data_IF_539216802862
#
_entry.id   IF_539216802862
#
_cell.length_a   1.000
_cell.length_b   1.000
_cell.length_c   1.000
_cell.angle_alpha   90.00
_cell.angle_beta   90.00
_cell.angle_gamma   90.00
#
_symmetry.space_group_name_H-M   'P 1'
#
loop_
_entity.id
_entity.type
_entity.pdbx_description
1 polymer ?
#
# COMPACT_ATOMS: atom_id res chain seq x y z
N UNK A 1 0.96 -9.42 -4.20
CA UNK A 1 0.82 -7.57 -3.90
C UNK A 1 -0.90 -7.54 -3.02
N UNK A 2 -1.61 -7.31 -4.46
CA UNK A 2 -2.90 -6.95 -4.09
C UNK A 2 -3.67 -8.26 -3.36
N UNK A 3 -3.13 -9.39 -3.21
CA UNK A 3 -4.27 -10.26 -2.67
C UNK A 3 -3.96 -9.89 -1.33
N UNK A 4 -2.68 -9.47 -0.63
CA UNK A 4 -2.49 -9.48 0.75
C UNK A 4 -2.92 -8.21 0.93
N UNK A 5 -3.12 -6.81 0.18
CA UNK A 5 -4.03 -6.03 0.64
C UNK A 5 -5.44 -5.82 0.68
N UNK A 6 -6.03 -6.69 -0.39
CA UNK A 6 -7.32 -7.07 -0.08
C UNK A 6 -7.80 -7.60 1.29
N UNK A 7 -7.06 -9.06 1.54
CA UNK A 7 -6.95 -9.59 2.37
C UNK A 7 -7.10 -8.77 3.78
N UNK A 8 -6.29 -7.86 4.02
CA UNK A 8 -5.71 -7.43 5.25
C UNK A 8 -7.11 -6.08 5.17
N UNK A 9 -7.38 -5.32 4.60
CA UNK A 9 -8.63 -4.26 4.42
C UNK A 9 -9.92 -5.36 4.66
N UNK A 10 -9.94 -6.23 4.22
CA UNK A 10 -11.10 -7.59 4.70
C UNK A 10 -11.07 -7.69 6.53
N UNK A 11 -10.01 -7.94 6.67
CA UNK A 11 -9.37 -8.68 8.21
C UNK A 11 -10.16 -7.11 9.28
N UNK A 12 -9.76 -5.74 8.87
CA UNK A 12 -9.45 -4.41 9.65
C UNK A 12 -11.21 -3.92 9.14
N UNK A 13 -11.85 -4.52 8.27
CA UNK A 13 -13.75 -4.29 7.62
C UNK A 13 -14.35 -5.42 8.69
N UNK A 14 -13.65 -6.38 9.23
CA UNK A 14 -14.06 -7.40 9.74
C UNK A 14 -14.07 -7.30 11.64
N UNK A 15 -12.94 -6.94 12.06
CA UNK A 15 -12.74 -6.86 13.19
C UNK A 15 -12.76 -5.24 14.09
N UNK A 16 -13.25 -4.53 13.33
CA UNK A 16 -13.22 -3.04 13.16
C UNK A 16 -14.50 -2.72 13.33
N UNK A 17 -15.35 -1.99 14.77
CA UNK A 17 -16.38 -1.45 14.72
C UNK A 17 -16.43 0.16 14.26
N UNK A 18 -16.55 0.42 12.85
CA UNK A 18 -16.37 1.99 12.50
C UNK A 18 -18.33 2.71 13.18
N UNK A 19 -17.51 3.96 14.03
CA UNK A 19 -18.78 4.93 14.18
C UNK A 19 -19.44 5.45 13.06
N UNK A 20 -18.91 5.81 11.41
CA UNK A 20 -19.22 6.67 10.65
C UNK A 20 -18.80 6.13 9.37
N UNK A 21 -19.73 6.54 7.96
CA UNK A 21 -18.49 6.12 6.89
C UNK A 21 -17.24 7.29 6.59
N UNK A 22 -17.09 8.55 7.54
CA UNK A 22 -16.12 9.45 7.45
C UNK A 22 -14.99 8.68 8.01
N UNK A 23 -15.03 8.12 9.33
CA UNK A 23 -14.08 7.02 10.14
C UNK A 23 -13.49 5.72 9.11
N UNK A 24 -14.83 4.76 8.62
CA UNK A 24 -14.02 4.00 8.13
C UNK A 24 -13.29 4.66 6.71
N UNK A 25 -13.44 5.94 6.30
CA UNK A 25 -12.76 6.28 5.04
C UNK A 25 -11.42 6.65 5.29
N UNK A 26 -11.50 7.30 6.40
CA UNK A 26 -9.72 8.04 6.77
C UNK A 26 -9.19 6.85 7.45
N UNK A 27 -10.00 5.69 7.97
CA UNK A 27 -8.80 4.14 8.42
C UNK A 27 -8.32 3.29 7.10
N UNK A 28 -9.20 3.32 6.20
CA UNK A 28 -8.72 2.59 4.74
C UNK A 28 -8.09 3.70 3.90
N UNK A 29 -8.28 4.88 3.97
CA UNK A 29 -7.08 5.78 3.61
C UNK A 29 -5.18 5.73 4.22
N UNK A 30 -5.66 5.84 5.51
CA UNK A 30 -4.49 5.72 6.36
C UNK A 30 -4.06 4.59 6.37
N UNK A 31 -4.35 3.00 6.08
CA UNK A 31 -3.88 1.93 5.66
C UNK A 31 -2.96 1.96 4.38
N UNK A 32 -3.94 2.55 3.78
CA UNK A 32 -3.30 2.99 2.05
C UNK A 32 -1.73 3.12 2.27
N UNK A 33 -1.78 4.66 3.00
CA UNK A 33 -0.37 5.36 2.68
C UNK A 33 0.80 4.75 3.56
N UNK A 34 0.06 3.59 4.63
CA UNK A 34 0.97 3.23 5.15
C UNK A 34 1.62 1.74 4.95
N UNK A 35 0.53 0.95 4.04
CA UNK A 35 1.32 -0.10 3.08
C UNK A 35 1.69 0.35 2.24
N UNK A 36 2.08 1.38 1.51
CA UNK A 36 2.97 1.86 0.34
C UNK A 36 3.76 2.91 0.52
N UNK A 37 4.13 3.49 2.13
CA UNK A 37 5.32 4.00 2.47
C UNK A 37 5.92 3.64 3.42
N UNK A 38 5.33 2.83 4.18
CA UNK A 38 5.74 2.53 5.76
C UNK A 38 6.11 1.03 5.68
N UNK A 39 5.02 0.36 5.29
CA UNK A 39 5.26 -1.20 5.61
C UNK A 39 5.98 -1.82 4.83
N UNK A 40 7.30 -2.59 5.33
CA UNK A 40 7.91 -3.10 4.41
C UNK A 40 7.59 -4.35 3.63
N UNK A 41 7.50 -4.85 2.54
CA UNK A 41 6.95 -6.48 2.24
C UNK A 41 8.22 -7.48 1.82
N UNK A 42 7.64 -8.77 2.54
CA UNK A 42 8.53 -9.90 2.32
C UNK A 42 8.73 -10.14 1.48
N UNK A 43 7.61 -9.81 0.22
CA UNK A 43 7.69 -10.13 -1.25
C UNK A 43 8.27 -9.37 -2.31
N UNK A 44 8.96 -8.30 -1.71
CA UNK A 44 9.14 -7.40 -2.06
C UNK A 44 10.65 -7.27 -1.32
N UNK A 45 11.30 -8.48 -0.60
CA UNK A 45 12.94 -8.53 -0.48
C UNK A 45 12.39 -7.48 0.71
N UNK A 46 11.31 -7.12 1.66
CA UNK A 46 11.93 -6.14 2.81
C UNK A 46 11.88 -4.90 1.79
N UNK A 47 11.42 -4.33 1.50
CA UNK A 47 10.84 -3.01 0.68
C UNK A 47 9.36 -2.34 1.16
N UNK A 48 9.03 -1.57 1.01
CA UNK A 48 7.75 -0.97 0.78
C UNK A 48 7.13 -1.04 -1.25
N UNK A 49 6.34 -0.87 -1.48
CA UNK A 49 5.54 -1.19 -2.32
C UNK A 49 6.50 0.48 -3.00
N UNK A 50 6.34 1.46 -2.59
CA UNK A 50 6.94 2.97 -3.39
C UNK A 50 8.86 2.56 -3.19
N UNK A 51 9.42 1.91 -2.30
CA UNK A 51 10.22 1.96 -2.34
C UNK A 51 11.05 0.94 -3.85
N UNK A 52 10.21 -0.05 -4.13
CA UNK A 52 10.42 -0.68 -4.59
C UNK A 52 10.19 -0.57 -6.65
N UNK A 53 9.00 0.33 -6.13
CA UNK A 53 9.12 1.47 -7.83
C UNK A 53 9.99 2.18 -7.84
N UNK A 54 10.44 2.83 -6.82
CA UNK A 54 11.75 3.94 -7.05
C UNK A 54 12.93 2.76 -7.88
N UNK A 55 13.41 2.00 -7.02
CA UNK A 55 14.05 1.04 -8.07
C UNK A 55 14.08 0.28 -9.14
N UNK A 56 12.46 -0.29 -9.24
CA UNK A 56 13.02 -0.41 -10.48
C UNK A 56 12.50 0.51 -11.29
N UNK A 57 12.31 1.92 -11.45
CA UNK A 57 12.29 2.82 -12.25
C UNK A 57 14.02 3.61 -12.32
N UNK A 58 14.79 3.16 -11.94
CA UNK A 58 16.38 3.50 -11.61
C UNK A 58 16.75 2.29 -12.78
N UNK A 59 16.77 0.95 -12.47
CA UNK A 59 16.90 -0.18 -13.32
C UNK A 59 16.44 -0.41 -14.33
N UNK A 60 15.13 0.14 -14.45
CA UNK A 60 14.05 -0.39 -15.68
C UNK A 60 13.77 1.18 -16.23
N UNK A 61 14.50 2.40 -16.74
CA UNK A 61 13.17 3.84 -16.85
C UNK A 61 12.59 3.71 -17.77
N UNK A 62 12.79 2.93 -18.56
CA UNK A 62 11.56 2.68 -19.91
C UNK A 62 10.44 2.39 -19.53
N UNK A 63 10.23 1.66 -18.75
CA UNK A 63 9.18 1.09 -18.15
C UNK A 63 7.90 2.03 -17.34
N UNK A 64 8.41 3.57 -16.98
CA UNK A 64 7.71 4.19 -16.21
C UNK A 64 7.44 5.03 -17.16
N UNK A 65 6.17 5.52 -17.53
CA UNK A 65 5.73 7.11 -18.27
C UNK A 65 6.15 8.30 -17.19
N UNK A 66 5.88 7.63 -16.14
CA UNK A 66 5.77 9.06 -14.91
C UNK A 66 6.66 8.62 -13.78
N UNK A 67 7.15 9.42 -12.69
CA UNK A 67 7.97 9.09 -11.37
C UNK A 67 6.88 8.48 -10.40
N UNK A 68 7.24 7.28 -9.72
CA UNK A 68 6.10 6.98 -8.73
C UNK A 68 5.98 7.95 -7.34
N UNK A 69 4.49 8.25 -6.97
CA UNK A 69 4.19 8.91 -6.30
C UNK A 69 3.05 7.63 -5.51
N UNK A 70 3.00 8.61 -3.95
CA UNK A 70 1.37 8.01 -3.67
C UNK A 70 0.18 8.87 -4.02
#
# INVERSE_FOLDING_TARGET
MVERFGGRISDVLATTHFRSGEDLQMTIEHYVKLYNEHLPQRALKHQTPLQALHSWRVVRPKLFVRKPKN
#
